data_IF_020750265116
#
_entry.id   IF_020750265116
#
_cell.length_a   1.000
_cell.length_b   1.000
_cell.length_c   1.000
_cell.angle_alpha   90.00
_cell.angle_beta   90.00
_cell.angle_gamma   90.00
#
_symmetry.space_group_name_H-M   'P 1'
#
loop_
_entity.id
_entity.type
_entity.pdbx_description
1 polymer ?
#
# COMPACT_ATOMS: atom_id res chain seq x y z
N UNK A 1 4.37 -16.15 -38.70
CA UNK A 1 3.60 -15.55 -38.93
C UNK A 1 3.43 -14.90 -37.77
N UNK A 2 2.87 -13.46 -37.62
CA UNK A 2 2.66 -12.65 -36.45
C UNK A 2 0.78 -12.86 -36.26
N UNK A 3 0.59 -12.99 -35.30
CA UNK A 3 -1.20 -12.71 -35.53
C UNK A 3 -1.83 -11.32 -35.10
N UNK A 4 -1.08 -10.36 -35.68
CA UNK A 4 -1.82 -8.81 -35.50
C UNK A 4 -1.03 -8.24 -34.37
N UNK A 5 -0.53 -8.86 -33.14
CA UNK A 5 0.09 -8.76 -32.12
C UNK A 5 0.98 -7.46 -32.48
N UNK A 6 1.60 -6.22 -31.65
CA UNK A 6 2.41 -5.92 -31.93
C UNK A 6 3.93 -6.09 -30.32
N UNK A 7 4.89 -6.64 -30.18
CA UNK A 7 6.05 -6.65 -29.72
C UNK A 7 5.20 -5.44 -28.55
N UNK A 8 5.73 -6.29 -27.48
CA UNK A 8 5.83 -5.71 -25.63
C UNK A 8 7.06 -5.22 -25.65
N UNK A 9 6.85 -3.50 -25.83
CA UNK A 9 8.04 -2.86 -25.44
C UNK A 9 8.05 -2.01 -24.01
N UNK A 10 9.08 -1.79 -23.23
CA UNK A 10 9.11 -1.20 -22.11
C UNK A 10 8.26 0.08 -21.81
N UNK A 11 8.26 0.95 -22.78
CA UNK A 11 6.63 1.63 -22.79
C UNK A 11 5.73 0.99 -22.93
N UNK A 12 5.26 -0.12 -23.25
CA UNK A 12 3.70 -0.80 -23.33
C UNK A 12 3.65 -1.35 -21.91
N UNK A 13 4.88 -1.77 -21.14
CA UNK A 13 4.51 -2.26 -19.85
C UNK A 13 4.53 -1.00 -19.04
N UNK A 14 5.12 0.57 -19.09
CA UNK A 14 4.98 1.47 -18.15
C UNK A 14 3.52 1.98 -17.96
N UNK A 15 2.94 1.97 -19.44
CA UNK A 15 1.23 2.41 -19.42
C UNK A 15 0.30 1.36 -18.96
N UNK A 16 0.56 0.02 -19.12
CA UNK A 16 0.23 -0.92 -18.34
C UNK A 16 0.57 -0.45 -16.88
N UNK A 17 1.05 -0.29 -16.31
CA UNK A 17 1.35 -0.08 -14.72
C UNK A 17 0.73 0.89 -14.25
N UNK A 18 0.77 2.20 -14.74
CA UNK A 18 0.45 3.49 -14.76
C UNK A 18 -1.18 2.88 -14.88
N UNK A 19 -1.80 2.32 -15.73
CA UNK A 19 -3.20 2.30 -16.09
C UNK A 19 -3.73 1.48 -14.83
N UNK A 20 -3.32 0.41 -14.62
CA UNK A 20 -3.30 -0.34 -13.27
C UNK A 20 -3.65 0.27 -11.84
N UNK A 21 -2.58 0.94 -11.42
CA UNK A 21 -2.35 2.21 -10.71
C UNK A 21 -3.50 3.01 -10.40
N UNK A 22 -4.17 3.52 -11.77
CA UNK A 22 -4.69 4.69 -11.34
C UNK A 22 -6.48 4.12 -11.91
N UNK A 23 -6.56 2.81 -12.37
CA UNK A 23 -8.37 2.39 -13.01
C UNK A 23 -8.35 1.40 -12.22
N UNK A 24 -7.71 0.57 -11.70
CA UNK A 24 -8.01 -0.91 -11.05
C UNK A 24 -7.69 -1.16 -9.43
N UNK A 25 -6.38 -0.81 -9.73
CA UNK A 25 -5.83 -0.90 -8.17
C UNK A 25 -6.80 -0.21 -6.94
N UNK A 26 -7.56 1.35 -7.43
CA UNK A 26 -8.45 1.60 -6.16
C UNK A 26 -9.45 1.24 -6.16
N UNK A 27 -9.77 -0.27 -6.65
CA UNK A 27 -11.08 -1.18 -6.35
C UNK A 27 -10.85 -2.78 -6.07
N UNK A 28 -9.53 -3.02 -6.54
CA UNK A 28 -8.90 -4.42 -6.62
C UNK A 28 -7.40 -4.41 -6.45
N UNK A 29 -7.18 -4.95 -5.19
CA UNK A 29 -5.44 -5.50 -4.56
C UNK A 29 -5.12 -6.76 -4.55
N UNK A 30 -5.63 -7.51 -5.18
CA UNK A 30 -5.14 -9.06 -5.33
C UNK A 30 -4.86 -9.54 -6.73
N UNK A 31 -3.48 -9.32 -6.51
CA UNK A 31 -2.40 -9.44 -7.47
C UNK A 31 -2.99 -10.95 -8.46
N UNK A 32 -4.02 -12.23 -7.59
CA UNK A 32 -4.34 -13.07 -8.04
C UNK A 32 -5.72 -12.47 -9.49
N UNK A 33 -6.38 -11.87 -8.69
CA UNK A 33 -7.49 -11.07 -9.85
C UNK A 33 -6.84 -9.85 -11.12
N UNK A 34 -5.91 -9.31 -10.82
CA UNK A 34 -5.48 -8.14 -11.70
C UNK A 34 -4.50 -9.26 -12.72
N UNK A 35 -4.28 -10.07 -12.37
CA UNK A 35 -2.75 -11.10 -13.42
C UNK A 35 -3.79 -10.93 -14.79
N UNK A 36 -5.06 -11.80 -14.65
CA UNK A 36 -5.67 -12.05 -15.78
C UNK A 36 -6.65 -10.66 -16.83
N UNK A 37 -6.49 -9.73 -15.90
CA UNK A 37 -7.14 -8.63 -16.69
C UNK A 37 -5.88 -7.30 -16.99
N UNK A 38 -4.82 -7.56 -16.82
CA UNK A 38 -3.45 -7.20 -17.41
C UNK A 38 -3.81 -8.08 -18.40
N UNK A 39 -3.31 -9.71 -18.47
CA UNK A 39 -3.51 -9.93 -20.26
C UNK A 39 -4.17 -10.28 -20.87
N UNK A 40 -5.73 -9.69 -20.41
CA UNK A 40 -7.16 -9.89 -21.04
C UNK A 40 -6.83 -7.91 -22.17
N UNK A 41 -6.19 -7.26 -21.03
CA UNK A 41 -6.00 -5.82 -21.51
C UNK A 41 -4.81 -5.82 -23.15
N UNK A 42 -3.64 -6.64 -22.68
CA UNK A 42 -2.89 -6.40 -23.56
C UNK A 42 -3.42 -6.80 -25.10
N UNK A 43 -4.65 -8.11 -25.21
CA UNK A 43 -4.91 -9.18 -26.36
C UNK A 43 -6.08 -7.20 -26.80
N UNK A 44 -6.59 -6.98 -25.92
CA UNK A 44 -7.73 -5.46 -26.96
C UNK A 44 -6.70 -4.85 -26.90
N UNK A 45 -5.38 -4.45 -26.69
CA UNK A 45 -4.51 -2.78 -26.92
C UNK A 45 -3.95 -3.85 -28.18
N UNK A 46 -3.97 -5.15 -28.81
CA UNK A 46 -3.09 -6.30 -29.87
C UNK A 46 -1.91 -5.93 -29.40
N UNK A 47 -1.18 -5.88 -27.89
CA UNK A 47 0.24 -6.30 -27.62
C UNK A 47 0.01 -7.63 -27.30
N UNK A 48 1.40 -7.95 -27.45
CA UNK A 48 1.62 -9.49 -26.82
C UNK A 48 1.86 -9.50 -25.35
N UNK A 49 1.48 -10.72 -24.93
CA UNK A 49 0.77 -10.57 -23.63
C UNK A 49 2.39 -10.90 -22.86
N UNK A 50 3.05 -9.73 -22.23
CA UNK A 50 4.10 -10.43 -21.26
C UNK A 50 4.10 -12.08 -20.55
N UNK A 51 5.78 -12.57 -20.32
CA UNK A 51 5.37 -13.38 -20.38
C UNK A 51 4.72 -13.45 -18.38
N UNK A 52 4.04 -14.78 -18.07
CA UNK A 52 3.49 -14.89 -16.70
C UNK A 52 4.19 -14.21 -15.66
N UNK A 53 5.40 -14.27 -15.46
CA UNK A 53 6.35 -13.81 -14.50
C UNK A 53 6.55 -12.36 -14.69
N UNK A 54 6.15 -11.73 -15.81
CA UNK A 54 6.45 -10.74 -15.93
C UNK A 54 5.20 -9.73 -15.48
N UNK A 55 4.10 -10.31 -16.37
CA UNK A 55 2.54 -9.68 -15.69
C UNK A 55 2.35 -9.91 -13.86
N UNK A 56 3.23 -10.83 -13.30
CA UNK A 56 2.80 -10.49 -11.73
C UNK A 56 4.02 -10.07 -11.25
N UNK A 57 5.10 -9.18 -11.90
CA UNK A 57 6.09 -8.21 -11.42
C UNK A 57 5.36 -6.94 -11.81
N UNK A 58 4.37 -6.75 -12.74
CA UNK A 58 4.40 -5.62 -13.22
C UNK A 58 2.90 -5.47 -12.43
N UNK A 59 2.02 -6.36 -12.13
CA UNK A 59 0.81 -5.97 -11.32
C UNK A 59 1.40 -5.86 -9.46
N UNK A 60 2.82 -6.47 -9.04
CA UNK A 60 3.01 -5.70 -8.18
C UNK A 60 3.99 -4.89 -8.10
N UNK A 61 3.84 -4.38 -9.20
CA UNK A 61 4.71 -2.68 -9.10
C UNK A 61 3.35 -1.63 -9.19
N UNK A 62 2.37 -1.92 -9.89
CA UNK A 62 1.47 -1.20 -9.83
C UNK A 62 0.70 -1.13 -8.74
N UNK A 63 0.48 -1.99 -7.76
CA UNK A 63 -0.09 -2.14 -6.24
C UNK A 63 1.09 -1.42 -5.54
N UNK A 64 2.17 -1.50 -5.51
CA UNK A 64 2.64 -1.08 -4.33
C UNK A 64 3.17 0.78 -4.90
N UNK A 65 2.87 0.74 -5.75
CA UNK A 65 2.90 2.61 -6.68
C UNK A 65 1.99 2.91 -6.11
N UNK A 66 0.48 2.64 -6.52
CA UNK A 66 -0.64 3.01 -5.72
C UNK A 66 -0.67 3.17 -3.80
N UNK A 67 0.07 1.69 -3.73
CA UNK A 67 0.05 1.94 -2.27
C UNK A 67 0.79 3.29 -1.30
N UNK A 68 1.84 3.61 -2.50
CA UNK A 68 2.57 4.51 -1.71
C UNK A 68 2.32 6.54 -2.18
N UNK A 69 1.39 6.16 -2.98
CA UNK A 69 0.47 7.44 -3.42
C UNK A 69 -0.33 7.73 -2.41
N UNK A 70 -1.37 6.64 -2.18
CA UNK A 70 -2.20 6.51 -1.47
C UNK A 70 -1.85 7.22 0.39
N UNK A 71 -0.64 6.22 0.88
CA UNK A 71 -0.41 6.40 1.96
C UNK A 71 0.33 8.21 1.52
N UNK A 72 1.31 8.33 1.08
CA UNK A 72 1.81 10.00 0.65
C UNK A 72 0.49 11.05 0.94
N UNK A 73 -0.52 10.89 0.13
CA UNK A 73 -1.55 11.22 0.14
C UNK A 73 -2.22 11.98 1.33
N UNK A 74 -2.54 10.50 2.08
CA UNK A 74 -3.42 10.36 3.09
C UNK A 74 -2.34 11.29 4.59
N UNK A 75 -0.84 11.15 4.16
CA UNK A 75 -0.21 11.59 5.19
C UNK A 75 0.29 13.54 4.92
N UNK A 76 -0.02 13.58 3.93
CA UNK A 76 -0.14 14.80 3.38
C UNK A 76 -1.53 15.95 4.06
N UNK A 77 -2.42 14.89 4.31
CA UNK A 77 -3.62 15.92 4.74
C UNK A 77 -3.83 16.12 5.83
N UNK A 78 -2.28 15.31 7.31
CA UNK A 78 -1.90 15.97 8.03
C UNK A 78 -1.26 16.35 8.68
N UNK A 79 -1.77 17.65 9.36
CA UNK A 79 -1.06 19.04 9.92
C UNK A 79 0.27 18.82 10.44
N UNK A 80 1.43 19.76 10.11
CA UNK A 80 2.38 19.85 11.02
C UNK A 80 2.39 19.52 12.40
N UNK A 81 1.57 19.46 13.12
CA UNK A 81 1.44 19.59 14.16
C UNK A 81 1.22 17.81 14.97
N UNK A 82 -0.16 17.76 13.70
CA UNK A 82 -0.47 16.05 14.15
C UNK A 82 0.82 15.31 13.79
N UNK A 83 1.58 15.47 12.75
CA UNK A 83 2.59 14.69 12.03
C UNK A 83 3.85 15.14 13.57
N UNK A 84 4.08 15.64 13.98
CA UNK A 84 5.10 16.04 14.81
C UNK A 84 4.67 14.76 16.25
N UNK A 85 3.30 14.73 16.92
CA UNK A 85 3.01 14.37 17.63
C UNK A 85 2.97 12.95 17.37
N UNK A 86 3.14 12.57 16.77
CA UNK A 86 2.81 10.90 15.83
C UNK A 86 4.30 10.65 15.85
N UNK A 87 5.30 10.95 15.41
CA UNK A 87 6.64 10.48 15.68
C UNK A 87 7.37 11.15 17.22
N UNK A 88 6.94 11.93 17.33
CA UNK A 88 6.96 11.68 18.91
C UNK A 88 6.20 10.54 19.72
N UNK A 89 5.58 9.78 19.51
CA UNK A 89 4.54 8.84 20.01
C UNK A 89 5.34 8.11 19.63
N UNK A 90 6.46 7.53 18.44
CA UNK A 90 7.50 6.85 18.08
C UNK A 90 8.62 6.73 18.78
N UNK A 91 8.78 7.73 18.54
CA UNK A 91 10.32 8.54 19.55
C UNK A 91 10.26 7.94 21.54
N UNK A 92 9.18 8.06 21.66
CA UNK A 92 8.94 7.69 23.60
C UNK A 92 8.81 6.22 23.63
N UNK A 93 8.50 5.05 22.22
CA UNK A 93 8.10 3.75 22.67
C UNK A 93 9.60 3.46 23.06
N UNK A 94 10.93 4.24 22.46
CA UNK A 94 12.07 3.37 22.79
C UNK A 94 13.06 4.25 23.50
N UNK A 95 12.83 4.67 24.52
CA UNK A 95 13.45 5.14 25.93
C UNK A 95 13.24 4.67 27.18
N UNK A 96 12.75 3.84 27.04
CA UNK A 96 11.83 2.70 28.59
C UNK A 96 13.08 1.30 28.92
N UNK A 97 14.36 1.93 28.47
CA UNK A 97 15.04 1.07 29.59
C UNK A 97 15.73 1.80 30.32
N UNK A 98 15.77 1.95 31.18
CA UNK A 98 16.64 2.26 32.81
C UNK A 98 16.66 4.21 32.60
N UNK A 99 15.56 4.52 34.09
CA UNK A 99 15.82 5.29 34.97
C UNK A 99 14.37 6.09 35.35
N UNK A 100 14.66 5.28 36.63
CA UNK A 100 13.83 5.65 37.63
C UNK A 100 13.48 7.32 38.12
N UNK A 101 12.72 7.89 37.38
CA UNK A 101 12.37 8.87 37.90
C UNK A 101 11.02 9.54 37.40
N UNK A 102 10.60 10.03 38.83
CA UNK A 102 9.39 10.62 38.90
C UNK A 102 8.95 11.69 38.24
N UNK A 103 7.84 11.20 37.25
CA UNK A 103 7.71 12.76 36.30
C UNK A 103 6.76 12.45 35.14
N UNK A 104 5.85 13.00 35.53
CA UNK A 104 4.20 12.18 34.77
C UNK A 104 4.34 12.49 33.71
N UNK A 105 4.35 11.64 33.12
CA UNK A 105 4.02 11.32 31.47
C UNK A 105 2.79 10.85 31.29
N UNK A 106 1.91 12.37 31.03
CA UNK A 106 0.81 12.38 31.39
C UNK A 106 0.12 11.90 29.41
N UNK A 107 -0.18 10.63 29.13
CA UNK A 107 -1.65 10.18 28.25
C UNK A 107 -0.76 9.39 26.64
N UNK A 108 0.23 8.95 27.16
CA UNK A 108 0.68 7.83 26.04
C UNK A 108 0.43 6.36 25.96
N UNK A 109 1.15 5.62 27.17
CA UNK A 109 1.20 4.69 27.13
C UNK A 109 -0.22 3.87 27.73
N UNK A 110 -0.60 4.34 28.98
CA UNK A 110 -1.82 3.88 29.66
C UNK A 110 -2.85 3.78 28.45
N UNK A 111 -3.57 4.39 28.27
CA UNK A 111 -4.90 4.44 27.21
C UNK A 111 -4.40 2.94 25.95
N UNK A 112 -3.14 2.86 25.46
CA UNK A 112 -2.63 1.63 24.85
C UNK A 112 -3.04 0.62 25.54
N UNK A 113 -2.79 0.66 26.72
CA UNK A 113 -2.47 -0.46 27.38
C UNK A 113 -3.95 -1.42 28.12
N UNK A 114 -5.09 0.65 28.28
CA UNK A 114 -6.37 -0.11 28.47
C UNK A 114 -7.23 -0.54 26.95
N UNK A 115 -7.05 -0.36 26.05
CA UNK A 115 -7.48 -0.45 24.75
C UNK A 115 -7.43 -2.35 24.62
N UNK A 116 -6.39 -2.64 25.51
CA UNK A 116 -5.64 -3.67 25.14
C UNK A 116 -6.38 -5.13 26.09
N UNK A 117 -6.99 -4.52 27.11
CA UNK A 117 -7.52 -5.18 28.74
C UNK A 117 -9.06 -5.36 28.30
N UNK A 118 -9.48 -4.83 26.94
CA UNK A 118 -11.04 -5.40 26.81
C UNK A 118 -11.39 -6.01 25.92
N UNK A 119 -11.53 -7.55 26.21
CA UNK A 119 -11.74 -8.80 24.77
C UNK A 119 -13.66 -8.32 25.33
N UNK A 120 -13.69 -7.26 24.18
CA UNK A 120 -14.96 -7.24 24.03
C UNK A 120 -15.68 -8.05 24.28
N UNK A 121 -16.69 -8.01 25.05
CA UNK A 121 -18.30 -9.26 24.87
C UNK A 121 -18.65 -9.80 24.22
N UNK A 122 -18.52 -11.09 24.42
CA UNK A 122 -19.10 -12.00 23.24
C UNK A 122 -20.37 -11.70 23.02
N UNK A 123 -20.97 -11.36 22.37
CA UNK A 123 -22.84 -10.80 22.09
C UNK A 123 -23.50 -12.62 22.14
N UNK A 124 -24.73 -11.87 22.68
CA UNK A 124 -25.54 -12.85 22.96
C UNK A 124 -26.43 -12.93 21.98
#
# INVERSE_FOLDING_TARGET
MAYGFRANTEENQGRLAAWLATELCPAELSRGQLAPVVVARCRDDHVEPPAPGQVWRLVGKAVKDLEKGFCRSTTDRLSHATRSRLEDLIAGDGSEHGADSDGAAVGGRAHFTELKTDPGVPGV
#
